data_IF_645668624052
#
_entry.id   IF_645668624052
#
_cell.length_a   1.000
_cell.length_b   1.000
_cell.length_c   1.000
_cell.angle_alpha   90.00
_cell.angle_beta   90.00
_cell.angle_gamma   90.00
#
_symmetry.space_group_name_H-M   'P 1'
#
loop_
_entity.id
_entity.type
_entity.pdbx_description
1 polymer ?
#
# COMPACT_ATOMS: atom_id res chain seq x y z
N UNK A 1 2.54 -15.19 -15.73
CA UNK A 1 2.79 -14.45 -15.35
C UNK A 1 1.60 -13.92 -14.83
N UNK A 2 1.25 -13.26 -13.85
CA UNK A 2 -0.07 -12.80 -12.92
C UNK A 2 0.01 -11.52 -13.81
N UNK A 3 -1.37 -10.87 -14.28
CA UNK A 3 -1.48 -9.38 -14.63
C UNK A 3 -1.33 -8.41 -13.73
N UNK A 4 -0.39 -7.42 -14.02
CA UNK A 4 -0.09 -6.61 -12.15
C UNK A 4 -1.11 -5.39 -12.67
N UNK A 5 -2.08 -4.92 -11.41
CA UNK A 5 -3.32 -4.13 -10.82
C UNK A 5 -2.52 -2.78 -11.05
N UNK A 6 -1.76 -1.81 -12.07
CA UNK A 6 -1.36 -1.01 -12.29
C UNK A 6 -1.92 0.31 -12.10
N UNK A 7 -2.93 0.05 -12.28
CA UNK A 7 -3.72 1.83 -11.96
C UNK A 7 -3.94 1.53 -10.38
N UNK A 8 -4.58 0.19 -9.66
CA UNK A 8 -4.53 0.17 -8.12
C UNK A 8 -3.31 0.61 -7.54
N UNK A 9 -1.78 0.31 -8.24
CA UNK A 9 -0.55 0.66 -7.51
C UNK A 9 -0.45 2.12 -7.66
N UNK A 10 -0.67 2.79 -8.24
CA UNK A 10 -0.56 4.43 -8.71
C UNK A 10 -1.75 4.72 -7.70
N UNK A 11 -2.47 4.86 -7.27
CA UNK A 11 -3.63 5.34 -6.47
C UNK A 11 -2.67 4.82 -5.21
N UNK A 12 -2.71 3.39 -4.78
CA UNK A 12 -1.58 3.29 -3.38
C UNK A 12 -0.43 4.29 -3.40
N UNK A 13 0.21 4.57 -4.23
CA UNK A 13 1.32 5.32 -4.44
C UNK A 13 1.14 6.63 -4.06
N UNK A 14 0.13 7.40 -4.71
CA UNK A 14 -0.12 8.71 -4.60
C UNK A 14 -0.70 9.03 -2.26
N UNK A 15 -1.50 7.88 -1.96
CA UNK A 15 -1.90 7.82 -0.61
C UNK A 15 -0.91 7.77 0.07
N UNK A 16 0.07 6.71 -0.49
CA UNK A 16 1.78 6.72 0.82
C UNK A 16 2.37 8.08 0.34
N UNK A 17 2.69 9.01 -0.55
CA UNK A 17 3.53 10.11 -0.42
C UNK A 17 2.17 11.23 0.73
N UNK A 18 1.13 10.98 0.19
CA UNK A 18 -0.12 11.83 0.98
C UNK A 18 0.15 11.39 2.49
N UNK A 19 0.30 10.43 2.86
CA UNK A 19 0.77 9.92 3.97
C UNK A 19 2.78 9.90 4.90
N UNK A 20 3.31 10.59 3.93
CA UNK A 20 4.94 11.40 4.13
C UNK A 20 5.91 10.35 3.70
N UNK A 21 5.20 9.27 2.99
CA UNK A 21 6.21 8.63 2.63
C UNK A 21 7.62 8.95 1.63
N UNK A 22 8.78 8.88 1.25
CA UNK A 22 9.64 9.11 0.53
C UNK A 22 8.93 8.39 -0.85
N UNK A 23 9.56 8.73 -2.08
CA UNK A 23 9.26 7.57 -3.41
C UNK A 23 9.48 6.38 -2.89
N UNK A 24 11.21 6.30 -2.40
CA UNK A 24 11.77 5.14 -2.77
C UNK A 24 11.15 4.24 -1.10
N UNK A 25 10.61 4.81 -0.45
CA UNK A 25 9.65 4.36 0.91
C UNK A 25 8.46 3.36 -0.13
N UNK A 26 7.54 4.68 -0.67
CA UNK A 26 6.27 3.95 -1.41
C UNK A 26 6.56 3.08 -2.29
N UNK A 27 7.21 2.86 -2.94
CA UNK A 27 7.72 1.95 -3.77
C UNK A 27 8.21 0.35 -3.30
N UNK A 28 9.07 0.76 -2.16
CA UNK A 28 9.15 -0.46 -1.58
C UNK A 28 7.83 -0.92 -0.77
N UNK A 29 7.62 -0.83 -0.24
CA UNK A 29 6.01 -1.18 0.45
C UNK A 29 5.22 -1.59 -1.17
N UNK A 30 4.85 -0.95 -1.92
CA UNK A 30 4.60 -1.19 -3.08
C UNK A 30 4.76 -2.82 -3.60
N UNK A 31 6.35 -3.10 -3.96
CA UNK A 31 6.90 -3.82 -4.35
C UNK A 31 6.71 -5.13 -3.59
N UNK A 32 6.61 -5.46 -2.02
CA UNK A 32 6.39 -5.73 -1.35
C UNK A 32 4.42 -6.59 -1.37
N UNK A 33 3.61 -5.67 -1.36
CA UNK A 33 2.64 -6.10 -1.45
C UNK A 33 1.91 -6.33 -2.86
N UNK A 34 2.47 -6.20 -3.95
CA UNK A 34 2.64 -6.74 -5.39
C UNK A 34 2.48 -8.30 -4.98
N UNK A 35 3.96 -8.84 -4.59
CA UNK A 35 4.23 -9.99 -4.18
C UNK A 35 3.16 -10.66 -3.07
N UNK A 36 3.13 -9.66 -2.40
CA UNK A 36 1.82 -10.97 -1.34
C UNK A 36 0.71 -11.17 -1.78
N UNK A 37 -0.20 -10.24 -2.79
CA UNK A 37 -1.46 -10.22 -3.51
C UNK A 37 -1.16 -10.79 -4.80
N UNK A 38 -0.36 -10.97 -5.72
CA UNK A 38 0.04 -12.00 -6.78
C UNK A 38 -0.44 -10.89 -7.78
N UNK A 39 0.06 -9.26 -7.61
CA UNK A 39 0.06 -8.65 -8.53
C UNK A 39 -1.04 -7.07 -8.42
N UNK A 40 -0.88 -6.67 -7.18
CA UNK A 40 -1.91 -6.19 -6.18
C UNK A 40 -3.50 -6.11 -5.70
N UNK A 41 -3.57 -7.23 -5.82
CA UNK A 41 -5.15 -7.31 -6.24
C UNK A 41 -5.71 -7.21 -4.44
N UNK A 42 -6.83 -6.32 -3.78
CA UNK A 42 -7.34 -6.64 -2.62
C UNK A 42 -8.34 -7.68 -2.47
N UNK A 43 -8.39 -7.96 -3.41
CA UNK A 43 -9.55 -9.56 -3.15
C UNK A 43 -9.01 -10.52 -3.04
N UNK A 44 -7.40 -10.86 -3.29
CA UNK A 44 -6.55 -12.19 -3.30
C UNK A 44 -6.91 -12.88 -2.01
N UNK A 45 -7.06 -14.42 -2.44
CA UNK A 45 -7.09 -15.31 -1.04
C UNK A 45 -5.75 -16.43 -1.24
N UNK A 46 -5.42 -16.07 -0.27
CA UNK A 46 -4.27 -16.98 -0.09
C UNK A 46 -4.34 -18.54 -0.75
N UNK A 47 -3.69 -18.94 -1.53
CA UNK A 47 -3.85 -20.40 -2.93
C UNK A 47 -4.29 -21.39 -1.98
N UNK A 48 -3.33 -21.37 -0.69
CA UNK A 48 -3.43 -23.12 -0.12
C UNK A 48 -4.69 -22.94 0.64
N UNK A 49 -5.51 -21.45 0.83
CA UNK A 49 -6.93 -21.58 1.37
C UNK A 49 -7.99 -22.06 0.02
N UNK A 50 -7.92 -21.57 -0.89
CA UNK A 50 -8.84 -22.07 -2.07
C UNK A 50 -8.48 -23.58 -2.06
N UNK A 51 -7.33 -23.97 -2.38
CA UNK A 51 -7.06 -25.11 -2.73
C UNK A 51 -7.60 -26.11 -1.64
N UNK A 52 -7.73 -25.78 -0.01
CA UNK A 52 -8.20 -26.76 0.74
C UNK A 52 -9.52 -26.72 0.84
N UNK A 53 -9.72 -25.53 0.93
CA UNK A 53 -11.72 -25.30 0.81
C UNK A 53 -12.30 -25.92 -0.39
N UNK A 54 -11.41 -26.41 -1.40
CA UNK A 54 -12.08 -27.18 -2.36
C UNK A 54 -11.99 -28.64 -2.17
N UNK A 55 -10.69 -28.64 -1.21
CA UNK A 55 -10.81 -30.76 -1.13
C UNK A 55 -11.70 -30.65 0.07
N UNK A 56 -12.32 -29.64 1.11
CA UNK A 56 -13.55 -29.91 1.89
C UNK A 56 -15.03 -29.24 1.23
N UNK A 57 -15.26 -29.82 -0.61
CA UNK A 57 -16.55 -29.47 -1.03
C UNK A 57 -16.98 -27.73 -1.06
N UNK A 58 -16.45 -27.05 -0.75
CA UNK A 58 -16.26 -25.35 -0.93
C UNK A 58 -15.32 -24.96 -1.74
N UNK A 59 -15.96 -24.82 -3.13
CA UNK A 59 -15.19 -24.50 -4.12
C UNK A 59 -15.35 -22.69 -4.44
N UNK A 60 -14.34 -21.82 -4.19
CA UNK A 60 -14.21 -20.20 -4.67
C UNK A 60 -13.23 -20.12 -5.32
N UNK A 61 -13.49 -19.21 -6.12
CA UNK A 61 -12.27 -18.05 -6.83
C UNK A 61 -12.30 -17.09 -5.75
N UNK A 62 -11.16 -15.73 -5.85
CA UNK A 62 -10.98 -14.91 -5.08
C UNK A 62 -12.21 -13.91 -5.07
N UNK A 63 -13.01 -13.54 -6.10
CA UNK A 63 -14.39 -12.92 -6.26
C UNK A 63 -15.41 -13.25 -5.49
N UNK A 64 -15.72 -14.60 -5.78
CA UNK A 64 -16.53 -15.87 -5.53
C UNK A 64 -16.31 -15.45 -3.90
N UNK A 65 -15.30 -15.84 -2.98
CA UNK A 65 -14.80 -15.94 -2.10
C UNK A 65 -15.48 -14.71 -1.15
N UNK A 66 -14.80 -13.61 -1.72
CA UNK A 66 -14.76 -11.93 -1.35
C UNK A 66 -16.45 -11.62 -1.04
N UNK A 67 -16.95 -12.29 -2.58
CA UNK A 67 -18.60 -11.84 -2.34
C UNK A 67 -19.46 -12.99 -1.24
N UNK A 68 -18.85 -14.00 -1.03
CA UNK A 68 -19.60 -14.52 -0.35
C UNK A 68 -19.25 -14.36 1.56
N UNK A 69 -17.86 -13.35 1.50
CA UNK A 69 -17.38 -12.51 2.97
C UNK A 69 -18.57 -11.43 2.91
N UNK A 70 -18.52 -10.45 2.02
CA UNK A 70 -19.17 -9.23 1.83
C UNK A 70 -20.85 -9.34 2.18
N UNK A 71 -21.59 -11.27 1.76
CA UNK A 71 -22.94 -10.85 1.67
C UNK A 71 -23.24 -11.72 2.76
N UNK A 72 -22.63 -12.06 3.69
CA UNK A 72 -22.52 -13.48 5.00
C UNK A 72 -22.77 -14.34 4.37
N UNK A 73 -22.33 -15.03 3.88
CA UNK A 73 -22.57 -16.65 3.58
C UNK A 73 -20.81 -17.15 4.17
N UNK A 74 -20.15 -16.49 4.15
CA UNK A 74 -18.82 -16.63 5.33
C UNK A 74 -18.87 -15.30 6.14
N UNK A 75 -19.31 -16.33 7.29
CA UNK A 75 -19.28 -15.77 8.79
C UNK A 75 -18.11 -14.88 8.82
N UNK A 76 -18.17 -13.73 10.28
CA UNK A 76 -16.60 -13.43 10.56
C UNK A 76 -15.57 -15.02 11.09
N UNK A 77 -16.60 -15.33 12.13
CA UNK A 77 -15.45 -16.66 12.11
C UNK A 77 -14.93 -17.49 11.14
N UNK A 78 -15.77 -17.93 10.04
CA UNK A 78 -15.15 -18.74 9.18
C UNK A 78 -14.26 -18.00 8.59
N UNK A 79 -14.30 -16.53 8.27
CA UNK A 79 -13.12 -15.49 7.67
C UNK A 79 -11.74 -15.90 8.04
N UNK A 80 -12.19 -15.55 9.76
CA UNK A 80 -10.86 -15.51 10.57
C UNK A 80 -10.45 -17.03 9.98
N UNK A 81 -11.12 -18.05 10.64
CA UNK A 81 -10.51 -19.43 10.34
C UNK A 81 -11.61 -20.59 9.59
N UNK A 82 -10.80 -20.63 8.11
CA UNK A 82 -11.69 -21.23 6.88
C UNK A 82 -11.50 -22.20 7.49
N UNK A 83 -10.57 -22.65 8.10
CA UNK A 83 -10.27 -24.31 8.12
C UNK A 83 -10.11 -24.21 9.78
N UNK A 84 -10.53 -25.82 10.18
CA UNK A 84 -9.92 -25.65 11.83
C UNK A 84 -8.29 -25.73 12.07
N UNK A 85 -8.14 -25.14 12.96
CA UNK A 85 -6.16 -24.93 12.98
C UNK A 85 -5.35 -24.12 12.20
N UNK A 86 -5.87 -24.34 10.89
CA UNK A 86 -5.33 -23.02 9.98
C UNK A 86 -5.77 -21.64 9.69
N UNK A 87 -4.88 -20.93 9.35
CA UNK A 87 -4.68 -19.20 9.53
C UNK A 87 -4.38 -19.14 7.65
N UNK A 88 -5.05 -17.96 6.81
CA UNK A 88 -4.90 -17.61 5.34
C UNK A 88 -4.69 -16.61 5.35
N UNK A 89 -3.75 -16.15 4.65
CA UNK A 89 -3.94 -14.72 4.22
C UNK A 89 -5.30 -13.78 2.87
N UNK A 90 -4.87 -12.70 3.52
CA UNK A 90 -6.72 -12.30 2.52
C UNK A 90 -6.25 -11.03 2.02
N UNK A 91 -6.06 -10.54 1.32
CA UNK A 91 -6.19 -9.04 0.41
C UNK A 91 -4.65 -8.49 0.40
N UNK A 92 -4.25 -7.46 0.26
CA UNK A 92 -3.14 -6.47 -0.46
C UNK A 92 -2.10 -6.84 0.32
N UNK A 93 -1.91 -7.09 1.84
CA UNK A 93 -1.08 -7.33 2.66
C UNK A 93 -0.81 -8.78 3.19
N UNK A 94 -1.64 -9.67 2.66
CA UNK A 94 -2.03 -11.11 3.65
C UNK A 94 -2.14 -11.18 4.10
N UNK A 95 -3.39 -10.21 5.28
CA UNK A 95 -3.93 -10.21 6.94
C UNK A 95 -3.84 -11.65 7.13
N UNK A 96 -3.20 -12.79 7.44
CA UNK A 96 -3.33 -13.83 8.28
C UNK A 96 -3.55 -14.44 9.59
N UNK A 97 -3.13 -13.39 10.63
CA UNK A 97 -3.36 -13.89 11.42
C UNK A 97 -4.88 -13.09 12.11
N UNK A 98 -5.61 -14.17 13.13
CA UNK A 98 -7.22 -13.67 13.49
C UNK A 98 -7.41 -12.35 14.24
N UNK A 99 -6.52 -11.93 14.83
CA UNK A 99 -6.31 -10.58 15.14
C UNK A 99 -6.60 -9.14 13.73
N UNK A 100 -5.54 -9.36 13.26
CA UNK A 100 -5.44 -8.66 11.72
C UNK A 100 -6.31 -8.63 10.85
N UNK A 101 -6.52 -10.12 10.91
CA UNK A 101 -8.18 -10.12 10.09
C UNK A 101 -9.47 -9.64 10.64
N UNK A 102 -9.57 -9.47 11.93
CA UNK A 102 -10.59 -9.16 12.40
C UNK A 102 -10.53 -7.43 12.79
N UNK A 103 -9.92 -6.86 12.51
CA UNK A 103 -9.25 -5.41 12.30
C UNK A 103 -9.62 -4.86 10.80
N UNK A 104 -9.40 -5.93 9.98
CA UNK A 104 -9.74 -5.45 8.88
C UNK A 104 -10.85 -5.96 8.34
N UNK A 105 -11.58 -6.21 8.94
CA UNK A 105 -12.83 -6.70 9.29
C UNK A 105 -14.10 -5.58 9.45
N UNK A 106 -13.36 -5.58 10.28
CA UNK A 106 -14.28 -4.19 11.63
C UNK A 106 -14.56 -3.20 10.78
N UNK A 107 -13.14 -2.62 9.91
CA UNK A 107 -13.06 -1.53 9.82
C UNK A 107 -14.23 -1.48 7.70
N UNK A 108 -14.06 -2.35 7.72
CA UNK A 108 -14.83 -2.86 6.18
C UNK A 108 -16.36 -2.45 6.90
N UNK A 109 -16.69 -3.16 7.24
CA UNK A 109 -18.03 -3.25 8.41
C UNK A 109 -18.25 -1.90 8.64
N UNK A 110 -17.47 -1.21 9.38
CA UNK A 110 -17.88 0.30 10.11
C UNK A 110 -18.00 1.27 8.98
N UNK A 111 -17.30 0.76 7.66
CA UNK A 111 -17.22 1.61 6.43
C UNK A 111 -18.67 1.40 5.63
N UNK A 112 -18.84 0.14 5.79
CA UNK A 112 -20.31 -0.58 4.82
C UNK A 112 -19.66 -0.38 3.72
N UNK A 113 -18.73 -1.04 3.13
CA UNK A 113 -18.11 -1.65 1.91
C UNK A 113 -17.42 -2.85 1.77
N UNK A 114 -16.82 -3.11 0.91
CA UNK A 114 -16.45 -4.29 0.91
C UNK A 114 -15.32 -4.93 1.17
N UNK A 115 -14.99 -5.76 1.60
CA UNK A 115 -14.03 -6.57 2.74
C UNK A 115 -12.82 -6.53 1.23
N UNK A 116 -13.00 -6.51 0.27
CA UNK A 116 -11.88 -5.91 -0.97
C UNK A 116 -11.59 -4.71 -1.50
N UNK A 117 -12.43 -3.35 -0.60
CA UNK A 117 -12.13 -2.52 -1.00
C UNK A 117 -10.88 -1.52 -0.91
N UNK A 118 -10.05 -1.34 -1.95
CA UNK A 118 -9.04 -0.54 -1.78
C UNK A 118 -8.63 0.04 -1.08
N UNK A 119 -9.81 1.64 -0.93
CA UNK A 119 -8.63 2.31 -0.35
C UNK A 119 -8.59 1.93 1.10
N UNK A 120 -10.30 1.66 1.41
CA UNK A 120 -9.87 0.35 2.93
C UNK A 120 -9.22 -0.06 3.45
N UNK A 121 -8.41 -0.85 2.70
CA UNK A 121 -7.35 -2.04 3.02
C UNK A 121 -6.14 -0.94 3.18
N UNK A 122 -6.03 0.14 2.06
CA UNK A 122 -4.85 0.93 2.10
C UNK A 122 -5.05 1.16 3.72
N UNK A 123 -5.85 2.31 4.24
CA UNK A 123 -6.29 3.31 5.11
C UNK A 123 -6.16 2.12 6.66
N UNK A 124 -6.38 0.63 6.09
CA UNK A 124 -5.97 -0.25 7.31
C UNK A 124 -4.39 0.00 7.51
N UNK A 125 -3.86 -0.79 6.60
CA UNK A 125 -2.50 -0.49 6.49
C UNK A 125 -1.61 0.61 6.68
N UNK A 126 -1.88 1.74 6.57
CA UNK A 126 -1.32 3.14 7.36
C UNK A 126 -1.87 2.93 8.88
N UNK A 127 -3.10 2.26 9.23
CA UNK A 127 -3.35 2.63 10.38
C UNK A 127 -2.09 1.09 11.18
N UNK A 128 -2.62 0.31 10.63
CA UNK A 128 -1.50 -0.75 11.83
C UNK A 128 0.39 -0.20 11.53
N UNK A 129 0.46 0.27 10.36
CA UNK A 129 2.15 1.04 10.38
C UNK A 129 2.31 1.84 11.15
N UNK A 130 1.17 2.76 11.54
CA UNK A 130 1.05 3.85 12.22
C UNK A 130 1.01 3.17 14.21
N UNK A 131 0.22 2.24 14.09
CA UNK A 131 -0.13 1.76 15.58
C UNK A 131 0.55 0.51 16.44
N UNK A 132 1.37 0.10 15.32
CA UNK A 132 1.82 -1.32 15.43
C UNK A 132 3.30 -1.27 15.11
N UNK A 133 3.70 -0.65 13.88
CA UNK A 133 4.47 -0.88 13.09
C UNK A 133 5.48 0.85 12.84
N UNK A 134 5.69 1.04 13.97
CA UNK A 134 6.44 2.79 13.96
C UNK A 134 7.93 2.42 13.30
N UNK A 135 8.46 1.73 13.47
CA UNK A 135 9.62 1.31 13.18
C UNK A 135 9.87 1.57 11.52
N UNK A 136 8.85 0.57 10.95
CA UNK A 136 8.87 0.54 9.62
C UNK A 136 8.70 1.73 8.63
N UNK A 137 7.24 2.12 9.39
CA UNK A 137 6.41 3.32 9.12
C UNK A 137 8.25 4.46 8.83
N UNK A 138 8.47 4.97 9.82
CA UNK A 138 10.00 5.07 10.24
C UNK A 138 10.80 5.39 8.63
N UNK A 139 11.09 4.30 8.40
CA UNK A 139 12.09 3.87 7.19
C UNK A 139 11.46 4.58 6.01
N UNK A 140 9.95 3.90 5.51
CA UNK A 140 9.24 4.38 4.83
C UNK A 140 9.48 5.90 4.23
N UNK A 141 9.59 6.55 5.35
CA UNK A 141 9.22 7.94 5.93
C UNK A 141 10.76 8.55 5.21
N UNK A 142 11.47 7.77 5.54
CA UNK A 142 12.91 8.40 5.28
C UNK A 142 13.95 7.87 4.37
N UNK A 143 13.55 6.58 3.58
CA UNK A 143 14.46 5.75 3.20
C UNK A 143 14.18 6.38 1.69
N UNK A 144 15.39 6.19 1.10
CA UNK A 144 16.59 6.76 0.28
C UNK A 144 16.74 5.66 -0.96
N UNK A 145 16.53 4.85 -0.56
CA UNK A 145 16.88 3.53 -1.44
C UNK A 145 15.89 2.83 -1.09
N UNK A 146 14.91 2.14 -2.55
CA UNK A 146 13.78 1.18 -2.52
C UNK A 146 14.20 -0.20 -1.79
N UNK A 147 15.35 -0.55 -1.81
CA UNK A 147 15.71 -2.01 -1.31
C UNK A 147 16.11 -1.65 -0.15
N UNK A 148 16.21 -0.47 0.85
CA UNK A 148 16.16 -0.48 2.17
C UNK A 148 15.01 -0.70 2.77
N UNK A 149 13.82 0.18 1.69
CA UNK A 149 12.42 0.15 2.27
C UNK A 149 11.99 -1.31 2.19
N UNK A 150 12.25 -1.70 1.04
CA UNK A 150 11.57 -3.27 0.48
C UNK A 150 12.35 -4.11 1.74
N UNK A 151 13.15 -4.32 2.04
CA UNK A 151 13.56 -5.40 2.84
C UNK A 151 13.19 -4.94 4.40
N UNK A 152 13.12 -3.69 5.00
CA UNK A 152 12.41 -3.60 6.54
C UNK A 152 11.05 -3.72 6.48
N UNK A 153 9.94 -3.53 4.81
CA UNK A 153 8.85 -4.21 5.14
C UNK A 153 8.68 -5.66 5.09
N UNK A 154 9.39 -6.09 4.47
CA UNK A 154 9.62 -7.74 3.95
C UNK A 154 10.16 -8.39 5.79
N UNK A 155 11.07 -7.70 6.23
CA UNK A 155 11.39 -8.98 7.49
C UNK A 155 10.55 -8.45 8.93
N UNK A 156 10.18 -7.46 8.41
CA UNK A 156 9.55 -6.55 10.17
C UNK A 156 8.06 -6.24 10.04
N UNK A 157 7.14 -5.88 8.86
CA UNK A 157 6.05 -6.15 8.55
C UNK A 157 4.70 -7.64 8.00
N UNK A 158 5.90 -8.11 7.23
CA UNK A 158 5.17 -9.14 6.57
C UNK A 158 5.88 -10.61 7.18
N UNK A 159 7.05 -10.43 7.25
CA UNK A 159 7.91 -11.36 8.39
C UNK A 159 7.44 -13.02 7.63
N UNK A 160 7.73 -13.21 6.57
CA UNK A 160 7.33 -14.27 5.86
C UNK A 160 8.60 -15.46 6.26
N UNK A 161 8.33 -16.74 6.13
CA UNK A 161 9.74 -17.89 6.60
C UNK A 161 11.03 -17.86 5.42
N UNK A 162 10.57 -17.36 4.62
CA UNK A 162 12.01 -16.75 3.84
C UNK A 162 12.62 -15.72 3.45
N UNK A 163 12.94 -14.94 3.94
CA UNK A 163 13.73 -13.38 3.86
C UNK A 163 15.29 -13.35 3.52
N UNK A 164 15.83 -14.97 2.71
CA UNK A 164 16.63 -14.78 2.25
C UNK A 164 17.67 -13.60 0.98
N UNK A 165 18.18 -13.75 0.33
CA UNK A 165 18.79 -12.58 -0.69
C UNK A 165 17.66 -12.42 -2.09
N UNK A 166 17.44 -13.67 -2.60
CA UNK A 166 16.83 -13.78 -3.37
C UNK A 166 15.31 -13.12 -3.61
N UNK A 167 14.55 -13.48 -2.29
CA UNK A 167 13.44 -13.16 -1.93
C UNK A 167 13.63 -11.55 -1.38
N UNK A 168 14.36 -10.86 -0.85
CA UNK A 168 14.53 -9.33 -0.87
C UNK A 168 14.60 -8.75 -1.94
N UNK A 169 15.82 -9.34 -2.83
CA UNK A 169 16.32 -8.45 -4.26
C UNK A 169 14.92 -8.35 -5.35
N UNK A 170 13.92 -10.15 -5.28
CA UNK A 170 12.92 -10.26 -5.86
C UNK A 170 11.51 -9.06 -5.74
N UNK A 171 11.22 -8.84 -4.65
CA UNK A 171 10.22 -7.72 -3.94
C UNK A 171 11.15 -5.75 -4.23
N UNK A 172 12.00 -5.52 -3.70
CA UNK A 172 12.91 -4.23 -3.92
C UNK A 172 12.82 -4.53 -5.71
N UNK A 173 13.14 -5.29 -6.79
CA UNK A 173 13.17 -5.38 -8.05
C UNK A 173 11.41 -4.86 -8.48
N UNK A 174 10.62 -5.66 -7.97
CA UNK A 174 8.92 -4.92 -8.24
C UNK A 174 8.92 -3.80 -8.16
N UNK A 175 8.94 -2.94 -6.88
CA UNK A 175 9.12 -1.46 -6.53
C UNK A 175 9.93 -0.74 -7.42
N UNK A 176 11.37 -1.13 -7.55
CA UNK A 176 11.95 -0.24 -8.50
C UNK A 176 11.65 -0.58 -10.10
N UNK A 177 11.00 -1.17 -10.52
CA UNK A 177 10.11 -1.59 -11.85
C UNK A 177 8.80 -0.40 -11.97
N UNK A 178 8.10 -0.39 -10.79
CA UNK A 178 6.86 0.36 -10.50
C UNK A 178 7.74 2.27 -10.20
N UNK A 179 8.50 2.17 -9.86
CA UNK A 179 9.72 3.15 -9.82
C UNK A 179 9.66 4.27 -11.46
N UNK A 180 10.75 3.17 -12.00
CA UNK A 180 11.00 3.46 -13.10
C UNK A 180 9.88 3.81 -14.11
N UNK A 181 8.80 3.39 -13.83
CA UNK A 181 7.29 3.10 -15.47
C UNK A 181 6.55 4.34 -14.63
N UNK A 182 6.32 4.89 -13.04
CA UNK A 182 5.36 5.81 -12.51
C UNK A 182 6.29 6.94 -11.91
N UNK A 183 6.41 6.25 -10.63
CA UNK A 183 6.47 7.07 -9.82
C UNK A 183 8.22 8.15 -10.06
N UNK A 184 9.23 7.79 -10.98
CA UNK A 184 10.06 8.44 -11.47
C UNK A 184 9.65 9.79 -11.89
N UNK A 185 8.50 9.76 -12.82
CA UNK A 185 7.89 10.95 -13.42
C UNK A 185 6.71 11.88 -12.73
N UNK A 186 6.81 10.86 -11.73
CA UNK A 186 5.81 12.07 -11.05
C UNK A 186 6.67 13.11 -9.62
N UNK A 187 7.70 12.46 -9.37
CA UNK A 187 8.76 13.28 -8.64
C UNK A 187 9.30 14.19 -9.66
N UNK A 188 9.45 13.86 -10.56
CA UNK A 188 9.88 14.95 -11.81
C UNK A 188 9.12 16.38 -12.41
N UNK A 189 7.42 15.79 -12.40
CA UNK A 189 6.33 16.88 -12.04
C UNK A 189 6.59 17.64 -11.47
N UNK A 190 6.15 17.23 -9.93
CA UNK A 190 6.32 17.73 -8.49
C UNK A 190 7.58 18.78 -8.32
N UNK A 191 8.42 18.15 -8.94
CA UNK A 191 9.67 19.62 -8.70
C UNK A 191 9.84 20.46 -9.74
N UNK A 192 9.06 20.45 -10.63
CA UNK A 192 8.93 21.58 -11.81
C UNK A 192 8.10 22.32 -11.01
N UNK A 193 6.80 21.95 -10.86
CA UNK A 193 5.74 22.51 -9.92
C UNK A 193 6.37 23.25 -8.94
N UNK A 194 6.71 22.85 -7.84
CA UNK A 194 7.52 23.55 -7.03
C UNK A 194 8.55 24.10 -7.38
N UNK A 195 9.41 24.38 -8.43
CA UNK A 195 10.43 25.52 -8.76
C UNK A 195 9.36 26.76 -9.38
N UNK A 196 8.47 26.63 -10.39
CA UNK A 196 7.27 27.48 -10.59
C UNK A 196 6.79 28.40 -9.53
N UNK A 197 5.87 27.73 -8.82
CA UNK A 197 5.86 28.33 -7.78
C UNK A 197 6.48 28.80 -6.54
N UNK A 198 7.86 28.92 -6.54
CA UNK A 198 8.79 29.43 -5.99
C UNK A 198 9.28 30.85 -6.76
N UNK A 199 9.02 30.34 -8.17
CA UNK A 199 9.67 31.16 -9.24
C UNK A 199 8.46 32.90 -9.17
N UNK A 200 7.20 32.58 -8.99
CA UNK A 200 5.93 33.10 -9.16
C UNK A 200 6.04 34.30 -7.66
N UNK A 201 6.08 33.42 -6.90
CA UNK A 201 6.37 33.89 -5.42
C UNK A 201 7.07 35.12 -5.24
N UNK A 202 8.50 35.09 -6.02
CA UNK A 202 9.69 35.27 -5.60
C UNK A 202 9.70 36.96 -6.95
N UNK A 203 8.74 36.49 -8.12
CA UNK A 203 8.03 37.79 -8.74
C UNK A 203 6.79 39.03 -7.99
N UNK A 204 6.34 37.94 -7.29
CA UNK A 204 5.61 38.89 -6.54
C UNK A 204 5.89 39.69 -5.16
N UNK A 205 7.09 39.12 -4.57
CA UNK A 205 7.32 39.74 -3.71
C UNK A 205 8.10 41.30 -4.30
N UNK A 206 9.26 40.32 -5.38
CA UNK A 206 9.98 41.91 -5.89
C UNK A 206 9.04 42.87 -6.51
N UNK A 207 7.94 42.77 -7.11
CA UNK A 207 6.88 43.62 -7.67
C UNK A 207 6.30 44.82 -6.32
N UNK A 208 6.11 43.89 -5.28
CA UNK A 208 5.73 44.88 -4.03
C UNK A 208 6.70 45.59 -3.51
N UNK A 209 7.82 45.09 -3.36
CA UNK A 209 9.07 46.06 -3.04
C UNK A 209 8.96 47.26 -3.97
N UNK A 210 8.92 47.44 -5.43
CA UNK A 210 8.77 48.19 -5.93
C UNK A 210 7.80 49.55 -6.12
N UNK A 211 6.89 49.23 -5.54
CA UNK A 211 5.62 49.73 -5.08
C UNK A 211 5.94 50.47 -4.24
N UNK A 212 6.70 50.48 -2.98
CA UNK A 212 7.16 51.94 -2.28
C UNK A 212 7.88 52.58 -2.32
N UNK A 213 8.85 52.35 -3.14
CA UNK A 213 10.29 53.32 -3.54
C UNK A 213 9.90 54.56 -4.73
N UNK A 214 8.51 55.25 -4.63
CA UNK A 214 8.09 56.78 -5.01
C UNK A 214 7.41 57.31 -3.97
N UNK A 215 7.65 57.74 -2.69
CA UNK A 215 7.55 59.25 -2.71
C UNK A 215 8.52 60.14 -2.76
N UNK A 216 7.69 61.02 -4.29
CA UNK A 216 8.12 62.23 -4.53
C UNK A 216 8.34 63.11 -2.71
N UNK A 217 9.28 63.58 -2.41
CA UNK A 217 9.73 65.15 -1.99
C UNK A 217 9.13 66.02 -2.86
N UNK A 218 8.59 66.71 -2.70
CA UNK A 218 8.31 68.12 -3.52
C UNK A 218 7.87 69.20 -1.69
#
# INVERSE_FOLDING_TARGET
MATINFEAEKRAYKKFIQAGMTPAGACGLIGNLQAESDGFYPNRVEYLCIKRLKENGKSYTDESYTAAVDNGKISCEEFLHPLAGKQYGYGLAQWTSPGRKAGLWNLAKQKGVSIANEDMQIEYLLKELQESYGSVLKVLKTATSIREASDIVLKKFEIPANTGESVCAGRAARGQKFYDSYAKGEKKVSEVQQKKESAISWMENTANDNSHGYDQDN
#
